data_IF_315565879929
#
_entry.id   IF_315565879929
#
_cell.length_a   1.000
_cell.length_b   1.000
_cell.length_c   1.000
_cell.angle_alpha   90.00
_cell.angle_beta   90.00
_cell.angle_gamma   90.00
#
_symmetry.space_group_name_H-M   'P 1'
#
loop_
_entity.id
_entity.type
_entity.pdbx_description
1 polymer ?
#
# COMPACT_ATOMS: atom_id res chain seq x y z
N UNK A 1 14.30 12.85 4.59
CA UNK A 1 14.62 11.59 5.72
C UNK A 1 13.65 10.73 4.22
N UNK A 2 13.80 9.67 3.99
CA UNK A 2 13.26 8.74 2.92
C UNK A 2 11.92 7.98 3.60
N UNK A 3 10.80 7.62 2.46
CA UNK A 3 9.24 7.48 2.69
C UNK A 3 9.73 6.00 3.58
N UNK A 4 10.33 5.00 3.36
CA UNK A 4 10.79 3.90 4.26
C UNK A 4 11.39 3.85 5.71
N UNK A 5 12.24 5.13 5.72
CA UNK A 5 12.53 5.35 7.14
C UNK A 5 11.43 5.88 7.82
N UNK A 6 10.37 6.79 7.58
CA UNK A 6 9.43 6.68 8.37
C UNK A 6 8.21 6.03 8.48
N UNK A 7 8.35 4.81 8.02
CA UNK A 7 7.63 3.58 8.19
C UNK A 7 8.13 2.88 9.27
N UNK A 8 9.45 2.57 9.48
CA UNK A 8 10.44 1.38 9.94
C UNK A 8 11.23 2.36 11.23
N UNK A 9 11.69 3.45 11.12
CA UNK A 9 12.66 4.36 12.45
C UNK A 9 14.12 3.39 11.82
N UNK A 10 14.64 3.06 13.15
CA UNK A 10 15.67 2.97 13.07
C UNK A 10 15.88 0.92 12.85
N UNK A 11 14.75 0.29 12.55
CA UNK A 11 14.31 -0.93 12.45
C UNK A 11 14.69 -1.17 10.83
N UNK A 12 15.10 0.08 9.87
CA UNK A 12 14.56 -0.03 8.46
C UNK A 12 15.45 -0.89 7.84
N UNK A 13 16.90 -0.93 8.45
CA UNK A 13 17.93 -2.18 7.70
C UNK A 13 17.71 -3.53 7.85
N UNK A 14 17.33 -3.52 9.00
CA UNK A 14 17.42 -5.06 9.20
C UNK A 14 15.38 -5.54 9.19
N UNK A 15 14.90 -4.92 8.76
CA UNK A 15 13.25 -5.10 8.52
C UNK A 15 13.48 -5.68 6.82
N UNK A 16 14.31 -4.72 6.07
CA UNK A 16 14.52 -4.50 4.44
C UNK A 16 15.71 -6.14 3.94
N UNK A 17 16.99 -5.93 5.03
CA UNK A 17 17.64 -6.98 4.77
C UNK A 17 16.68 -8.50 4.99
N UNK A 18 15.80 -8.76 5.90
CA UNK A 18 15.40 -9.80 5.91
C UNK A 18 13.42 -10.09 4.94
N UNK A 19 13.27 -9.43 4.78
CA UNK A 19 11.88 -9.27 3.70
C UNK A 19 12.16 -9.99 2.37
N UNK A 20 11.58 -11.18 2.10
CA UNK A 20 11.32 -11.78 1.72
C UNK A 20 10.24 -11.48 0.43
N UNK A 21 10.42 -11.87 -0.98
CA UNK A 21 10.03 -11.51 -1.97
C UNK A 21 9.48 -12.42 -3.18
N UNK A 22 8.50 -12.78 -3.39
CA UNK A 22 8.10 -14.05 -3.55
C UNK A 22 7.48 -12.81 -5.43
N UNK A 23 8.35 -13.82 -6.32
CA UNK A 23 7.36 -13.79 -7.72
C UNK A 23 6.27 -14.33 -8.15
N UNK A 24 5.21 -13.65 -8.47
CA UNK A 24 4.26 -14.77 -9.33
C UNK A 24 4.10 -14.52 -10.78
N UNK A 25 3.61 -15.21 -11.60
CA UNK A 25 3.53 -15.00 -13.05
C UNK A 25 1.68 -14.92 -13.19
N UNK A 26 1.02 -14.87 -12.02
CA UNK A 26 -0.62 -14.83 -12.12
C UNK A 26 -0.85 -13.51 -12.18
N UNK A 27 -1.91 -12.96 -12.63
CA UNK A 27 -2.80 -11.70 -12.53
C UNK A 27 -2.65 -10.92 -11.14
N UNK A 28 -2.53 -9.50 -11.32
CA UNK A 28 -2.97 -8.51 -10.05
C UNK A 28 -1.70 -8.26 -9.84
N UNK A 29 -1.49 -7.39 -8.55
CA UNK A 29 -0.54 -6.59 -8.36
C UNK A 29 0.25 -6.50 -7.60
N UNK A 30 0.31 -6.10 -6.18
CA UNK A 30 1.65 -6.68 -5.20
C UNK A 30 0.65 -6.65 -3.63
N UNK A 31 1.20 -7.90 -2.83
CA UNK A 31 0.31 -8.07 -1.73
C UNK A 31 1.25 -8.48 -0.69
N UNK A 32 0.76 -8.77 0.53
CA UNK A 32 1.87 -8.86 1.58
C UNK A 32 0.86 -10.61 2.07
N UNK A 33 1.10 -11.85 1.52
CA UNK A 33 1.14 -12.92 2.29
C UNK A 33 1.35 -12.55 3.79
N UNK A 34 -0.15 -13.11 4.53
CA UNK A 34 0.13 -13.17 6.16
C UNK A 34 0.07 -14.51 6.72
N UNK A 35 0.51 -15.35 5.99
CA UNK A 35 0.54 -16.83 6.38
C UNK A 35 2.23 -16.68 6.39
N UNK A 36 2.89 -16.14 5.99
CA UNK A 36 4.40 -16.46 5.88
C UNK A 36 4.80 -14.85 6.02
N UNK A 37 4.50 -13.79 5.70
CA UNK A 37 4.98 -12.37 5.97
C UNK A 37 5.75 -11.94 4.59
N UNK A 38 5.53 -12.80 3.62
CA UNK A 38 6.32 -12.49 2.35
C UNK A 38 5.87 -11.27 1.34
N UNK A 39 6.54 -10.27 0.80
CA UNK A 39 5.78 -9.44 -0.26
C UNK A 39 5.73 -10.49 -1.41
N UNK A 40 4.13 -10.84 -1.82
CA UNK A 40 4.54 -11.38 -3.38
C UNK A 40 4.17 -10.10 -4.38
N UNK A 41 4.70 -10.17 -5.39
CA UNK A 41 4.16 -9.35 -6.95
C UNK A 41 4.35 -10.18 -8.04
N UNK A 42 3.22 -9.66 -8.53
CA UNK A 42 3.19 -9.66 -10.05
C UNK A 42 4.39 -9.40 -10.79
N UNK A 43 4.83 -10.19 -11.31
CA UNK A 43 6.12 -10.10 -12.55
C UNK A 43 5.37 -9.40 -13.79
N UNK A 44 4.09 -10.03 -14.14
CA UNK A 44 3.16 -9.10 -15.33
C UNK A 44 3.18 -7.38 -14.89
N UNK A 45 2.57 -7.28 -13.95
CA UNK A 45 2.73 -5.88 -13.18
C UNK A 45 3.88 -5.01 -13.32
N UNK A 46 5.15 -5.68 -12.29
CA UNK A 46 6.22 -4.69 -12.04
C UNK A 46 7.02 -4.83 -13.97
N UNK A 47 6.98 -5.42 -14.65
CA UNK A 47 7.30 -5.51 -15.83
C UNK A 47 6.71 -3.91 -16.58
N UNK A 48 5.23 -3.86 -16.61
CA UNK A 48 3.77 -3.04 -17.47
C UNK A 48 3.78 -2.07 -16.86
N UNK A 49 3.46 -2.28 -15.65
CA UNK A 49 3.07 -1.65 -14.65
C UNK A 49 3.07 0.08 -14.78
N UNK A 50 2.82 1.20 -14.41
CA UNK A 50 2.84 2.68 -14.18
C UNK A 50 4.02 2.76 -13.21
N UNK A 51 5.21 3.02 -13.09
CA UNK A 51 6.25 2.99 -11.97
C UNK A 51 6.22 3.78 -10.92
N UNK A 52 5.61 4.64 -11.05
CA UNK A 52 4.82 5.29 -9.86
C UNK A 52 4.16 4.70 -8.84
N UNK A 53 3.05 4.23 -9.99
CA UNK A 53 2.03 3.38 -9.08
C UNK A 53 2.48 1.97 -8.80
N UNK A 54 3.71 1.51 -9.30
CA UNK A 54 4.25 0.12 -8.71
C UNK A 54 4.64 0.86 -7.43
N UNK A 55 5.50 2.07 -7.11
CA UNK A 55 6.78 2.45 -6.28
C UNK A 55 5.41 2.59 -4.79
N UNK A 56 4.59 3.25 -4.99
CA UNK A 56 3.10 3.50 -3.99
C UNK A 56 2.59 2.53 -4.00
N UNK A 57 2.62 1.57 -4.22
CA UNK A 57 2.41 -0.22 -4.10
C UNK A 57 3.36 -0.76 -3.10
N UNK A 58 4.42 -0.25 -3.73
CA UNK A 58 5.43 -0.69 -2.36
C UNK A 58 5.16 -0.53 -0.70
N UNK A 59 5.11 0.86 -1.21
CA UNK A 59 5.07 1.98 0.25
C UNK A 59 3.75 1.24 0.92
N UNK A 60 2.60 0.84 0.62
CA UNK A 60 1.70 0.42 0.63
C UNK A 60 1.91 -0.60 1.64
N UNK A 61 2.36 -1.79 0.79
CA UNK A 61 2.97 -2.98 1.15
C UNK A 61 3.41 -3.22 2.23
N UNK A 62 4.69 -2.14 2.63
CA UNK A 62 5.42 -1.96 3.53
C UNK A 62 4.87 -1.61 4.88
N UNK A 63 4.15 -0.67 4.59
CA UNK A 63 2.93 -0.45 5.68
C UNK A 63 2.36 -1.73 6.55
N UNK A 64 1.61 -2.55 5.42
CA UNK A 64 1.20 -3.75 6.17
C UNK A 64 2.71 -4.81 6.64
N UNK A 65 3.48 -4.52 5.89
CA UNK A 65 4.94 -5.58 6.55
C UNK A 65 4.99 -4.92 8.07
N UNK A 66 4.87 -3.84 8.68
CA UNK A 66 5.15 -3.10 9.75
C UNK A 66 4.26 -3.85 10.36
N UNK A 67 2.52 -3.32 10.12
CA UNK A 67 1.24 -3.89 10.88
C UNK A 67 1.72 -5.36 11.33
N UNK A 68 1.77 -6.06 10.45
CA UNK A 68 2.26 -7.44 11.14
C UNK A 68 3.21 -7.65 11.98
N UNK A 69 4.21 -6.97 12.40
CA UNK A 69 5.58 -6.90 12.93
C UNK A 69 4.89 -6.65 13.89
N UNK A 70 4.02 -5.48 13.96
CA UNK A 70 3.16 -4.95 15.09
C UNK A 70 2.30 -5.90 15.59
N UNK A 71 2.00 -7.46 14.99
CA UNK A 71 0.44 -7.94 15.34
C UNK A 71 -0.73 -7.58 14.79
N UNK A 72 -1.13 -6.50 14.36
CA UNK A 72 -2.54 -6.65 13.75
C UNK A 72 -3.03 -7.12 12.85
N UNK A 73 -4.17 -7.19 13.04
CA UNK A 73 -4.45 -8.02 11.74
C UNK A 73 -5.03 -7.14 10.64
N UNK A 74 -4.11 -7.79 9.34
CA UNK A 74 -4.68 -7.10 8.09
C UNK A 74 -5.69 -7.44 7.66
N UNK A 75 -6.72 -8.39 7.71
CA UNK A 75 -8.09 -8.91 7.37
C UNK A 75 -9.47 -8.99 8.41
N UNK A 76 -9.15 -8.07 8.98
CA UNK A 76 -10.39 -8.07 10.17
C UNK A 76 -11.55 -7.68 9.03
N UNK A 77 -12.57 -8.72 9.28
CA UNK A 77 -13.78 -8.96 8.54
C UNK A 77 -14.91 -8.19 9.06
N UNK A 78 -14.75 -7.48 10.45
CA UNK A 78 -15.85 -6.73 11.03
C UNK A 78 -15.83 -5.24 9.61
N UNK A 79 -14.57 -4.84 9.31
CA UNK A 79 -14.87 -3.56 8.34
C UNK A 79 -14.62 -3.91 6.48
N UNK A 80 -15.43 -3.11 6.35
CA UNK A 80 -15.16 -3.31 4.73
C UNK A 80 -13.51 -2.71 4.57
N UNK A 81 -13.33 -3.07 3.17
CA UNK A 81 -12.25 -2.87 3.02
C UNK A 81 -11.30 -1.72 3.26
N UNK A 82 -12.48 -0.36 2.24
CA UNK A 82 -12.30 1.02 2.67
C UNK A 82 -11.75 1.61 3.85
N UNK A 83 -12.82 1.00 4.75
CA UNK A 83 -12.68 1.26 6.35
C UNK A 83 -11.96 0.52 7.54
N UNK A 84 -11.59 -0.21 6.34
CA UNK A 84 -10.55 -1.01 7.72
C UNK A 84 -9.08 -0.13 8.11
N UNK A 85 -9.09 -0.11 9.49
CA UNK A 85 -8.04 0.82 10.24
C UNK A 85 -6.42 0.48 9.71
N UNK A 86 -6.19 -0.44 9.09
CA UNK A 86 -4.92 -1.12 8.46
C UNK A 86 -4.92 -0.35 7.01
N UNK A 87 -5.90 -0.79 6.39
CA UNK A 87 -6.18 0.10 4.81
C UNK A 87 -5.79 1.60 5.01
N UNK A 88 -6.42 2.07 5.73
CA UNK A 88 -6.60 3.52 5.76
C UNK A 88 -5.21 4.27 6.71
N UNK A 89 -4.68 3.28 7.59
CA UNK A 89 -3.23 3.50 7.88
C UNK A 89 -2.30 3.99 6.69
N UNK A 90 -2.49 2.35 5.86
CA UNK A 90 -1.19 1.99 4.37
C UNK A 90 -1.69 3.28 3.45
N UNK A 91 -2.75 3.70 2.76
CA UNK A 91 -3.02 4.63 2.21
C UNK A 91 -2.82 5.81 2.61
N UNK A 92 -2.86 6.48 3.98
CA UNK A 92 -2.16 7.41 4.76
C UNK A 92 -1.04 7.81 4.30
N UNK A 93 0.14 6.46 4.28
CA UNK A 93 1.48 6.71 4.07
C UNK A 93 1.71 7.02 2.53
N UNK A 94 0.69 6.11 1.78
CA UNK A 94 0.86 6.17 0.61
C UNK A 94 0.65 7.66 -0.20
N UNK A 95 -0.25 8.49 -0.02
CA UNK A 95 -0.94 9.56 -0.03
C UNK A 95 0.74 10.41 0.43
N UNK A 96 0.59 10.33 1.55
CA UNK A 96 1.80 11.64 1.88
C UNK A 96 2.70 11.49 1.05
N UNK A 97 3.57 9.72 0.72
CA UNK A 97 4.48 10.14 -0.18
C UNK A 97 3.86 10.39 -1.47
N UNK A 98 3.19 10.22 -2.09
CA UNK A 98 2.31 10.60 -3.46
C UNK A 98 2.59 12.24 -3.69
N UNK A 99 2.21 13.21 -2.39
CA UNK A 99 2.43 14.25 -2.19
C UNK A 99 3.65 14.95 -2.36
N UNK A 100 4.45 14.08 -1.39
CA UNK A 100 6.32 14.25 -1.64
C UNK A 100 6.66 14.34 -2.86
N UNK A 101 6.07 13.52 -3.53
CA UNK A 101 6.82 13.20 -4.90
C UNK A 101 5.79 14.12 -5.94
N UNK A 102 5.34 15.42 -5.47
CA UNK A 102 4.82 16.70 -6.55
C UNK A 102 3.35 16.07 -6.89
N UNK A 103 2.87 14.82 -6.83
CA UNK A 103 1.47 14.46 -7.59
C UNK A 103 0.32 15.23 -6.87
N UNK A 104 -0.48 15.61 -7.94
CA UNK A 104 -1.86 16.17 -7.68
C UNK A 104 -2.69 15.18 -7.04
N UNK A 105 -3.56 15.89 -6.76
CA UNK A 105 -4.94 15.45 -6.05
C UNK A 105 -5.54 14.24 -6.80
N UNK A 106 -5.58 14.66 -8.30
CA UNK A 106 -6.11 14.15 -9.54
C UNK A 106 -5.55 12.90 -9.34
N UNK A 107 -4.40 13.04 -10.01
CA UNK A 107 -3.90 11.13 -10.39
C UNK A 107 -3.53 11.11 -8.91
N UNK A 108 -3.17 11.43 -7.61
CA UNK A 108 -3.69 10.05 -6.44
C UNK A 108 -4.97 9.89 -6.41
N UNK A 109 -6.14 10.02 -6.97
CA UNK A 109 -7.24 9.45 -6.88
C UNK A 109 -7.41 8.14 -7.86
N UNK A 110 -6.72 8.60 -9.01
CA UNK A 110 -6.84 7.62 -10.17
C UNK A 110 -5.72 6.72 -9.48
N UNK A 111 -4.86 6.84 -8.88
CA UNK A 111 -4.17 6.12 -7.83
C UNK A 111 -5.33 4.85 -7.03
N UNK A 112 -5.89 5.67 -6.16
CA UNK A 112 -7.06 5.03 -5.54
C UNK A 112 -7.74 4.26 -6.34
N UNK A 113 -8.19 4.50 -7.50
CA UNK A 113 -9.63 4.26 -8.12
C UNK A 113 -8.63 2.37 -8.65
N UNK A 114 -9.12 0.90 -7.79
CA UNK A 114 -9.08 0.33 -8.02
C UNK A 114 -10.13 -0.89 -8.56
N UNK A 115 -9.75 -2.02 -9.49
CA UNK A 115 -10.71 -2.26 -9.66
C UNK A 115 -12.02 -2.84 -8.98
N UNK A 116 -11.84 -3.24 -7.63
CA UNK A 116 -12.56 -3.61 -6.80
C UNK A 116 -13.23 -2.07 -5.93
N UNK A 117 -12.76 -1.45 -5.93
CA UNK A 117 -13.17 0.03 -5.16
C UNK A 117 -14.73 0.67 -5.99
N UNK A 118 -15.80 0.54 -5.21
CA UNK A 118 -16.78 1.55 -6.31
C UNK A 118 -16.53 2.77 -6.08
N UNK A 119 -17.38 3.49 -6.75
CA UNK A 119 -16.95 5.02 -6.65
C UNK A 119 -17.48 5.94 -5.39
N UNK A 120 -18.45 5.03 -4.57
CA UNK A 120 -18.75 5.36 -3.23
C UNK A 120 -17.46 4.98 -2.46
N UNK A 121 -16.96 4.07 -2.60
CA UNK A 121 -16.01 3.57 -1.66
C UNK A 121 -14.89 4.07 -1.69
N UNK A 122 -14.30 4.73 -2.98
CA UNK A 122 -13.23 5.66 -3.70
C UNK A 122 -13.71 7.25 -3.05
N UNK A 123 -14.74 7.64 -2.80
CA UNK A 123 -15.09 8.89 -2.36
C UNK A 123 -14.73 8.96 -0.92
N UNK A 124 -15.15 7.74 -0.21
CA UNK A 124 -15.31 7.43 1.76
C UNK A 124 -13.60 7.59 1.45
N UNK A 125 -12.83 6.90 0.73
CA UNK A 125 -10.94 7.00 1.04
C UNK A 125 -10.57 7.53 0.88
N UNK A 126 -10.98 8.54 -0.19
CA UNK A 126 -10.11 10.05 -0.70
C UNK A 126 -10.51 10.83 0.11
N UNK A 127 -12.22 10.92 0.71
CA UNK A 127 -12.25 11.68 2.12
C UNK A 127 -10.85 11.44 3.14
N UNK A 128 -11.26 10.06 3.85
CA UNK A 128 -10.59 9.31 5.03
C UNK A 128 -8.92 9.67 5.09
N UNK A 129 -8.35 9.56 3.74
CA UNK A 129 -6.58 10.17 3.39
C UNK A 129 -6.78 11.49 2.52
N UNK A 130 -7.44 12.47 3.24
CA UNK A 130 -7.81 14.19 2.78
C UNK A 130 -6.98 14.13 1.35
N UNK A 131 -8.13 14.10 0.31
CA UNK A 131 -7.21 13.76 -0.65
C UNK A 131 -8.56 14.69 -1.94
N UNK A 132 -8.48 16.13 -2.00
CA UNK A 132 -9.77 16.38 -2.32
C UNK A 132 -10.25 15.28 -3.74
N UNK A 133 -11.17 14.90 -3.73
CA UNK A 133 -12.45 14.33 -4.78
C UNK A 133 -13.25 15.19 -5.50
#
# INVERSE_FOLDING_TARGET
MGAVKKIFGEQTIDVLCNLKVDLTWFGGYMYIDDTNGHLVVSSRYLNKGDKIDIYLDLIHELVHIKQLLDGKNLFDSKYSYVDRPTELEAYTYTVKEARRLGLSDKRIIRYLETEWISPVDLKRLAKAVKVCY
#
